data_IF_272715554279
#
_entry.id   IF_272715554279
#
_cell.length_a   1.000
_cell.length_b   1.000
_cell.length_c   1.000
_cell.angle_alpha   90.00
_cell.angle_beta   90.00
_cell.angle_gamma   90.00
#
_symmetry.space_group_name_H-M   'P 1'
#
loop_
_entity.id
_entity.type
_entity.pdbx_description
1 polymer ?
#
# COMPACT_ATOMS: atom_id res chain seq x y z
N UNK A 1 -18.18 24.68 23.37
CA UNK A 1 -16.38 24.23 24.62
C UNK A 1 -17.14 22.77 24.23
N UNK A 2 -16.04 21.95 23.75
CA UNK A 2 -15.01 20.75 22.78
C UNK A 2 -13.95 21.15 23.81
N UNK A 3 -14.07 19.85 24.87
CA UNK A 3 -12.83 19.47 25.59
C UNK A 3 -11.87 18.69 24.50
N UNK A 4 -10.48 19.36 24.97
CA UNK A 4 -9.34 18.58 24.61
C UNK A 4 -9.38 17.20 24.24
N UNK A 5 -9.12 16.71 23.42
CA UNK A 5 -8.78 15.40 23.30
C UNK A 5 -7.26 15.57 22.74
N UNK A 6 -6.26 14.86 23.29
CA UNK A 6 -5.20 15.56 23.53
C UNK A 6 -4.05 15.81 22.71
N UNK A 7 -3.06 16.70 22.38
CA UNK A 7 -1.79 16.70 21.61
C UNK A 7 -0.43 15.63 21.72
N UNK A 8 -1.13 14.59 20.73
CA UNK A 8 -0.24 13.60 20.53
C UNK A 8 1.37 14.07 20.62
N UNK A 9 1.95 13.53 21.84
CA UNK A 9 3.65 14.44 21.16
C UNK A 9 4.25 13.58 20.85
N UNK A 10 5.84 14.64 20.70
CA UNK A 10 6.57 13.44 19.23
C UNK A 10 6.65 12.05 20.07
N UNK A 11 6.51 11.86 21.31
CA UNK A 11 7.14 10.48 22.00
C UNK A 11 6.29 9.83 22.04
N UNK A 12 4.70 10.38 21.57
CA UNK A 12 3.33 9.21 21.42
C UNK A 12 3.58 8.97 19.95
N UNK A 13 4.24 9.79 18.99
CA UNK A 13 4.53 9.38 17.72
C UNK A 13 5.49 8.33 17.27
N UNK A 14 6.72 8.61 18.19
CA UNK A 14 7.86 7.59 18.34
C UNK A 14 7.21 6.06 18.70
N UNK A 15 6.51 6.48 19.69
CA UNK A 15 6.17 4.52 20.65
C UNK A 15 4.72 3.98 19.66
N UNK A 16 4.03 4.79 19.37
CA UNK A 16 3.07 4.42 17.63
C UNK A 16 3.68 3.64 16.55
N UNK A 17 5.18 4.34 16.36
CA UNK A 17 5.12 4.23 15.15
C UNK A 17 6.52 2.99 15.41
N UNK A 18 6.74 2.64 15.89
CA UNK A 18 8.17 1.55 16.42
C UNK A 18 9.55 2.23 16.29
N UNK A 19 9.72 3.58 15.51
CA UNK A 19 10.37 4.04 15.02
C UNK A 19 10.99 4.21 13.35
N UNK A 20 10.03 3.42 12.88
CA UNK A 20 9.92 3.11 11.18
C UNK A 20 9.83 4.07 10.50
N UNK A 21 8.82 5.27 10.90
CA UNK A 21 8.06 6.42 9.83
C UNK A 21 9.09 7.28 9.78
N UNK A 22 9.29 8.49 8.63
CA UNK A 22 9.70 9.60 8.42
C UNK A 22 9.05 10.74 9.50
N UNK A 23 9.37 11.76 9.91
CA UNK A 23 8.71 12.60 10.80
C UNK A 23 7.93 13.42 10.04
N UNK A 24 7.63 13.06 9.11
CA UNK A 24 6.51 14.20 7.93
C UNK A 24 5.25 12.60 7.82
N UNK A 25 5.81 11.48 7.61
CA UNK A 25 5.07 10.30 7.57
C UNK A 25 4.20 10.61 8.82
N UNK A 26 4.66 10.80 10.17
CA UNK A 26 4.22 10.37 11.84
C UNK A 26 3.34 11.82 11.83
N UNK A 27 3.23 12.99 11.09
CA UNK A 27 2.69 14.12 11.34
C UNK A 27 1.33 13.99 10.72
N UNK A 28 1.60 13.57 9.17
CA UNK A 28 0.67 13.25 8.79
C UNK A 28 -0.48 12.03 9.20
N UNK A 29 0.10 10.76 9.49
CA UNK A 29 -1.04 9.76 10.33
C UNK A 29 -1.46 10.48 11.65
N UNK A 30 -0.56 11.69 12.12
CA UNK A 30 -1.32 12.01 13.34
C UNK A 30 -2.64 13.04 12.68
N UNK A 31 -2.11 13.67 11.70
CA UNK A 31 -3.01 14.60 11.39
C UNK A 31 -4.62 13.95 10.86
N UNK A 32 -4.59 12.99 9.86
CA UNK A 32 -5.43 11.91 9.85
C UNK A 32 -6.38 10.87 10.80
N UNK A 33 -5.26 10.84 12.06
CA UNK A 33 -6.29 10.61 13.25
C UNK A 33 -6.77 11.59 14.07
N UNK A 34 -5.90 12.91 14.12
CA UNK A 34 -6.88 14.06 14.24
C UNK A 34 -8.32 14.22 13.96
N UNK A 35 -8.33 13.82 12.33
CA UNK A 35 -9.41 14.43 11.43
C UNK A 35 -10.17 13.16 11.31
N UNK A 36 -10.23 11.92 12.42
CA UNK A 36 -11.04 11.16 12.51
C UNK A 36 -11.19 10.41 11.42
N UNK A 37 -10.26 10.16 10.24
CA UNK A 37 -9.81 9.46 9.04
C UNK A 37 -9.69 7.97 9.35
N UNK A 38 -8.64 7.70 10.00
CA UNK A 38 -7.85 6.50 10.68
C UNK A 38 -7.85 6.45 12.17
N UNK A 39 -8.08 5.16 12.43
CA UNK A 39 -7.84 4.73 13.98
C UNK A 39 -6.85 3.40 13.72
N UNK A 40 -6.11 3.64 15.03
CA UNK A 40 -4.82 3.00 14.77
C UNK A 40 -5.03 2.26 16.08
N UNK A 41 -4.98 0.95 16.12
CA UNK A 41 -5.23 0.14 17.33
C UNK A 41 -3.44 -0.99 17.12
N UNK A 42 -2.83 -1.28 18.07
CA UNK A 42 -1.22 -2.31 18.38
C UNK A 42 -0.82 -2.17 16.86
N UNK A 43 -0.35 -0.67 16.42
CA UNK A 43 0.18 -0.25 15.09
C UNK A 43 -0.55 -1.00 13.86
N UNK A 44 -1.70 -1.30 13.63
CA UNK A 44 -2.66 -1.02 13.03
C UNK A 44 -3.44 -0.16 12.28
N UNK A 45 -3.43 0.01 11.11
CA UNK A 45 -4.33 1.24 11.46
C UNK A 45 -5.78 1.04 10.55
N UNK A 46 -7.08 1.49 10.54
CA UNK A 46 -8.41 1.10 9.96
C UNK A 46 -8.87 2.57 10.35
N UNK A 47 -9.57 2.05 8.47
CA UNK A 47 -10.34 3.36 7.88
C UNK A 47 -11.42 4.08 9.10
N UNK A 48 -11.87 4.92 9.66
CA UNK A 48 -12.61 4.95 10.45
C UNK A 48 -14.34 4.70 10.10
N UNK A 49 -15.24 4.57 10.82
CA UNK A 49 -16.54 4.16 9.91
C UNK A 49 -17.38 5.48 9.21
N UNK A 50 -16.98 6.78 9.82
CA UNK A 50 -17.52 8.16 9.17
C UNK A 50 -16.35 8.92 8.95
N UNK A 51 -15.22 8.42 7.72
CA UNK A 51 -14.26 8.86 7.20
C UNK A 51 -15.03 9.41 5.70
N UNK A 52 -14.48 10.63 5.83
CA UNK A 52 -15.29 11.21 4.28
C UNK A 52 -14.40 10.44 2.99
N UNK A 53 -14.39 9.18 2.79
CA UNK A 53 -13.90 8.88 1.93
C UNK A 53 -14.83 8.27 1.38
N UNK A 54 -15.22 8.20 -0.38
CA UNK A 54 -16.18 7.11 -0.91
C UNK A 54 -16.76 5.79 -0.63
N UNK A 55 -17.92 5.73 -0.52
CA UNK A 55 -18.81 4.58 0.04
C UNK A 55 -18.06 3.13 -0.35
N UNK A 56 -17.23 2.86 -1.44
CA UNK A 56 -16.94 1.88 -2.31
C UNK A 56 -15.93 1.77 -1.80
N UNK A 57 -14.51 2.87 -1.11
CA UNK A 57 -13.43 2.92 -0.54
C UNK A 57 -13.38 1.60 0.87
N UNK A 58 -14.78 2.32 1.21
CA UNK A 58 -15.02 1.88 2.52
C UNK A 58 -15.21 0.54 2.95
N UNK A 59 -16.51 0.19 1.65
CA UNK A 59 -16.64 -1.13 1.45
C UNK A 59 -15.51 -2.19 0.96
N UNK A 60 -14.85 -1.59 0.50
CA UNK A 60 -13.13 -2.29 -0.23
C UNK A 60 -11.96 -2.51 1.05
N UNK A 61 -12.10 -1.38 2.38
CA UNK A 61 -11.28 -1.83 3.12
C UNK A 61 -11.99 -2.39 4.54
N UNK A 62 -13.41 -2.61 4.39
CA UNK A 62 -14.35 -3.17 5.58
C UNK A 62 -12.99 -4.39 6.29
N UNK A 63 -12.47 -4.31 7.06
CA UNK A 63 -12.24 -5.42 8.34
C UNK A 63 -10.47 -5.47 7.50
N UNK A 64 -10.06 -4.76 6.87
CA UNK A 64 -8.74 -4.62 5.88
C UNK A 64 -7.81 -4.16 7.19
N UNK A 65 -6.42 -4.79 7.67
CA UNK A 65 -5.55 -3.96 8.57
C UNK A 65 -4.54 -3.39 7.18
N UNK A 66 -4.76 -2.03 8.02
CA UNK A 66 -3.62 -1.06 7.21
C UNK A 66 -2.45 -1.07 8.51
N UNK A 67 -1.84 -0.31 7.13
CA UNK A 67 -0.35 -0.04 8.15
C UNK A 67 -0.45 1.53 8.24
N UNK A 68 0.66 1.80 9.40
CA UNK A 68 0.72 2.93 8.96
C UNK A 68 1.56 3.83 7.67
N UNK A 69 2.02 4.53 7.59
CA UNK A 69 2.51 5.47 6.62
C UNK A 69 3.58 5.13 6.10
N UNK A 70 4.63 4.66 5.34
CA UNK A 70 5.85 4.40 5.36
C UNK A 70 6.88 5.46 4.79
N UNK A 71 6.46 6.70 4.35
CA UNK A 71 6.59 7.71 2.87
C UNK A 71 5.62 8.86 3.32
N UNK A 72 6.61 9.74 2.98
CA UNK A 72 6.06 11.37 2.70
C UNK A 72 5.00 10.87 2.31
N UNK A 73 3.30 11.76 2.26
CA UNK A 73 2.16 11.74 1.32
C UNK A 73 1.83 10.86 1.24
N UNK A 74 2.02 9.76 1.90
CA UNK A 74 1.11 8.12 2.53
C UNK A 74 0.56 8.29 3.27
N UNK A 75 -0.91 7.83 3.65
CA UNK A 75 -1.55 7.70 4.71
C UNK A 75 -2.12 6.33 5.49
N UNK A 76 -1.82 5.31 4.51
CA UNK A 76 -1.60 4.04 5.08
C UNK A 76 -0.79 3.53 4.23
N UNK A 77 -0.13 2.02 4.01
CA UNK A 77 -0.15 0.92 3.67
C UNK A 77 -1.46 0.17 3.59
N UNK A 78 -1.49 -1.16 2.73
CA UNK A 78 -2.49 -2.37 2.46
C UNK A 78 -1.47 -3.30 2.10
N UNK A 79 -1.53 -4.49 2.84
CA UNK A 79 -1.10 -5.74 2.39
C UNK A 79 -2.07 -7.03 1.98
N UNK A 80 -3.18 -6.71 2.10
CA UNK A 80 -4.46 -7.37 2.29
C UNK A 80 -4.03 -7.64 0.85
N UNK A 81 -5.19 -8.84 0.87
CA UNK A 81 -5.53 -9.51 -1.11
C UNK A 81 -6.81 -8.26 -1.23
N UNK A 82 -6.73 -7.30 -1.69
CA UNK A 82 -7.73 -6.25 -1.97
C UNK A 82 -7.34 -6.60 -3.86
N UNK A 83 -8.06 -6.32 -4.76
CA UNK A 83 -7.99 -6.45 -6.04
C UNK A 83 -7.97 -4.73 -6.64
N UNK A 84 -6.98 -4.30 -6.46
CA UNK A 84 -6.48 -2.71 -6.64
C UNK A 84 -6.73 -2.41 -8.10
N UNK A 85 -6.47 -3.40 -8.99
CA UNK A 85 -6.86 -3.37 -10.52
C UNK A 85 -7.72 -3.29 -10.79
N UNK A 86 -8.84 -3.91 -10.59
CA UNK A 86 -10.04 -4.05 -10.37
C UNK A 86 -10.54 -2.79 -9.70
N UNK A 87 -10.50 -1.72 -9.20
CA UNK A 87 -10.71 -1.18 -7.44
C UNK A 87 -10.28 0.10 -8.52
N UNK A 88 -9.35 0.51 -9.18
CA UNK A 88 -8.98 1.20 -10.33
C UNK A 88 -9.40 1.40 -11.37
N UNK A 89 -9.53 0.14 -11.86
CA UNK A 89 -10.30 0.26 -13.27
C UNK A 89 -11.97 0.51 -13.23
N UNK A 90 -12.57 0.36 -11.58
CA UNK A 90 -13.94 0.76 -11.27
C UNK A 90 -14.12 2.06 -10.94
N UNK A 91 -13.49 2.74 -10.63
CA UNK A 91 -13.33 4.33 -9.43
C UNK A 91 -12.11 5.16 -10.52
N UNK A 92 -11.81 5.16 -11.93
CA UNK A 92 -10.68 5.74 -12.52
C UNK A 92 -10.62 7.49 -12.17
N UNK A 93 -11.67 8.08 -11.94
CA UNK A 93 -11.95 9.60 -11.40
C UNK A 93 -11.44 9.47 -10.20
N UNK A 94 -11.59 8.41 -9.01
CA UNK A 94 -11.78 8.66 -7.80
C UNK A 94 -10.08 7.70 -7.08
N UNK A 95 -10.03 7.07 -7.60
CA UNK A 95 -8.62 6.38 -7.52
C UNK A 95 -7.50 6.11 -8.41
N UNK A 96 -6.30 6.69 -8.78
CA UNK A 96 -5.69 6.32 -9.92
C UNK A 96 -4.24 6.10 -9.17
N UNK A 97 -3.52 5.53 -10.03
CA UNK A 97 -1.79 5.21 -9.86
C UNK A 97 -1.28 6.44 -9.64
N UNK A 98 -0.42 6.58 -8.51
CA UNK A 98 0.81 7.21 -8.66
C UNK A 98 1.98 7.74 -9.69
N UNK A 99 1.28 7.86 -11.05
CA UNK A 99 2.44 7.74 -12.12
C UNK A 99 3.58 8.46 -11.54
N UNK A 100 3.72 9.77 -11.43
CA UNK A 100 4.76 10.31 -11.10
C UNK A 100 5.75 9.51 -10.09
N UNK A 101 5.35 8.95 -8.78
CA UNK A 101 6.15 8.38 -8.29
C UNK A 101 6.80 7.13 -8.55
N UNK A 102 5.72 6.14 -9.63
CA UNK A 102 5.99 5.29 -10.13
C UNK A 102 7.18 5.67 -11.13
N UNK A 103 7.45 6.64 -11.85
CA UNK A 103 8.41 7.02 -12.41
C UNK A 103 9.68 7.52 -11.80
N UNK A 104 9.30 8.09 -10.83
CA UNK A 104 10.53 9.03 -9.75
C UNK A 104 11.08 7.53 -9.22
N UNK A 105 10.58 6.66 -8.83
CA UNK A 105 11.08 5.03 -8.01
C UNK A 105 11.84 4.52 -9.02
N UNK A 106 11.71 4.78 -10.50
CA UNK A 106 11.69 3.55 -11.28
C UNK A 106 11.00 2.21 -11.44
N UNK A 107 9.68 2.26 -10.80
CA UNK A 107 8.73 1.31 -10.44
C UNK A 107 8.53 1.03 -11.78
N UNK A 108 8.00 -0.48 -11.95
CA UNK A 108 7.29 -0.88 -13.32
C UNK A 108 5.87 -0.10 -13.48
N UNK A 109 5.80 0.43 -14.32
CA UNK A 109 4.51 0.91 -15.02
C UNK A 109 2.78 0.01 -13.77
N UNK A 110 2.07 1.30 -13.91
CA UNK A 110 0.73 0.36 -13.50
C UNK A 110 0.34 -0.62 -14.56
N UNK A 111 0.36 -0.48 -15.48
CA UNK A 111 0.07 -1.46 -16.40
C UNK A 111 0.51 -2.59 -16.36
N UNK A 112 1.74 -2.89 -16.42
CA UNK A 112 2.62 -3.84 -16.49
C UNK A 112 2.61 -4.67 -14.77
N UNK A 113 2.35 -3.88 -13.78
CA UNK A 113 1.82 -4.22 -12.33
C UNK A 113 0.27 -4.92 -12.86
N UNK A 114 -0.44 -4.90 -13.09
CA UNK A 114 -1.84 -5.24 -13.78
C UNK A 114 -1.93 -6.74 -14.40
N UNK A 115 -0.87 -6.31 -15.20
CA UNK A 115 -0.28 -7.63 -16.05
C UNK A 115 0.21 -8.82 -15.29
N UNK A 116 1.13 -8.43 -14.51
CA UNK A 116 1.62 -9.59 -13.36
C UNK A 116 0.69 -9.86 -12.70
N UNK A 117 0.09 -9.42 -12.14
CA UNK A 117 -1.13 -9.34 -11.09
C UNK A 117 -2.01 -10.80 -11.88
N UNK A 118 -2.91 -10.58 -13.28
CA UNK A 118 -3.30 -11.36 -14.09
C UNK A 118 -3.00 -12.56 -14.48
N UNK A 119 -1.42 -12.77 -14.55
CA UNK A 119 -0.55 -13.79 -14.99
C UNK A 119 -0.06 -14.73 -13.63
N UNK A 120 0.03 -13.46 -12.50
CA UNK A 120 -0.20 -14.81 -11.33
C UNK A 120 -1.22 -15.33 -10.57
N UNK A 121 -2.42 -14.92 -11.22
CA UNK A 121 -3.56 -15.19 -10.37
C UNK A 121 -4.60 -16.84 -10.61
N UNK A 122 -3.69 -17.25 -11.77
CA UNK A 122 -3.84 -18.23 -11.78
C UNK A 122 -3.02 -19.99 -11.14
N UNK A 123 -2.31 -19.37 -10.80
CA UNK A 123 -1.15 -19.98 -10.15
C UNK A 123 -1.34 -19.71 -8.24
N UNK A 124 -1.60 -18.54 -7.96
CA UNK A 124 -1.95 -18.20 -6.85
C UNK A 124 -2.79 -17.38 -6.43
N UNK A 125 -2.87 -16.88 -5.14
CA UNK A 125 -3.57 -15.43 -4.78
C UNK A 125 -2.26 -14.14 -4.75
N UNK A 126 -2.55 -13.52 -5.47
CA UNK A 126 -1.45 -12.49 -5.55
C UNK A 126 -2.15 -11.61 -4.72
N UNK A 127 -1.22 -11.22 -3.93
CA UNK A 127 -1.32 -9.85 -3.47
C UNK A 127 -0.40 -8.30 -3.56
N UNK A 128 -1.02 -7.11 -4.05
CA UNK A 128 -0.32 -5.87 -4.06
C UNK A 128 -0.19 -5.37 -2.37
N UNK A 129 1.14 -5.47 -2.44
CA UNK A 129 1.27 -4.58 -1.22
C UNK A 129 1.27 -2.83 -1.63
N UNK A 130 0.12 -1.88 -1.21
CA UNK A 130 0.08 -0.66 -1.93
C UNK A 130 0.31 0.32 -0.87
N UNK A 131 0.83 1.21 -0.80
CA UNK A 131 0.90 2.80 -0.55
C UNK A 131 -0.39 3.49 -0.68
N UNK A 132 -1.33 4.25 0.29
CA UNK A 132 -2.53 5.17 -0.05
C UNK A 132 -1.93 6.22 -0.18
N UNK A 133 -2.09 7.32 -0.81
CA UNK A 133 -1.76 8.71 -1.16
C UNK A 133 -2.67 9.57 -1.03
N UNK A 134 -2.57 10.68 -0.56
CA UNK A 134 -3.93 11.80 -0.70
C UNK A 134 -3.00 12.79 -1.29
N UNK A 135 -3.66 13.35 -2.31
CA UNK A 135 -2.88 13.93 -3.18
C UNK A 135 -3.34 15.59 -2.99
N UNK A 136 -2.76 16.68 -2.99
CA UNK A 136 -2.94 18.17 -2.67
C UNK A 136 -4.11 18.37 -3.36
N UNK A 137 -4.85 17.64 -4.29
CA UNK A 137 -6.21 18.08 -4.98
C UNK A 137 -7.60 17.46 -4.19
N UNK A 138 -7.14 16.35 -3.23
CA UNK A 138 -8.34 15.67 -2.04
C UNK A 138 -8.22 14.20 -2.92
N UNK A 139 -7.88 14.05 -3.92
CA UNK A 139 -8.16 12.67 -4.76
C UNK A 139 -7.09 12.14 -4.38
N UNK A 140 -7.35 10.59 -4.47
CA UNK A 140 -6.97 9.22 -3.90
C UNK A 140 -5.73 8.92 -5.22
N UNK A 141 -4.90 8.57 -4.39
CA UNK A 141 -3.80 8.02 -5.63
C UNK A 141 -3.48 6.53 -4.35
N UNK A 142 -2.39 5.82 -5.71
CA UNK A 142 -1.80 4.63 -5.13
C UNK A 142 -0.56 4.29 -5.38
N UNK A 143 0.60 3.77 -4.73
CA UNK A 143 1.53 3.44 -5.14
C UNK A 143 1.84 2.04 -4.66
N UNK A 144 2.43 0.92 -6.08
CA UNK A 144 2.39 -0.38 -5.87
C UNK A 144 3.76 -0.14 -5.48
N UNK A 145 4.41 -0.22 -4.34
CA UNK A 145 5.17 -1.06 -3.16
C UNK A 145 5.83 -2.27 -3.81
N UNK A 146 5.04 -3.45 -4.19
CA UNK A 146 5.34 -4.69 -4.23
C UNK A 146 4.40 -5.66 -4.60
N UNK A 147 4.59 -6.85 -5.25
CA UNK A 147 3.93 -7.46 -5.63
C UNK A 147 4.19 -9.04 -5.23
N UNK A 148 3.29 -9.85 -4.05
CA UNK A 148 3.73 -11.16 -3.63
C UNK A 148 2.43 -12.07 -3.72
N UNK A 149 3.17 -13.48 -4.28
CA UNK A 149 2.92 -14.33 -5.23
C UNK A 149 3.24 -15.63 -3.85
N UNK A 150 2.24 -15.71 -2.89
CA UNK A 150 2.59 -16.88 -2.15
C UNK A 150 2.03 -17.79 -2.54
N UNK A 151 3.04 -19.31 -2.18
CA UNK A 151 2.70 -20.43 -2.28
C UNK A 151 3.29 -20.92 -3.59
N UNK A 152 3.84 -19.98 -4.15
CA UNK A 152 4.83 -20.54 -5.98
C UNK A 152 5.81 -21.00 -5.19
N UNK A 153 6.30 -22.08 -5.84
CA UNK A 153 7.51 -23.38 -5.72
C UNK A 153 8.51 -22.87 -6.83
N UNK A 154 9.69 -22.20 -6.39
CA UNK A 154 10.87 -21.64 -7.20
C UNK A 154 11.07 -22.72 -8.81
N UNK A 155 11.33 -23.80 -8.73
CA UNK A 155 11.47 -24.75 -9.30
C UNK A 155 10.17 -24.74 -10.62
N UNK A 156 9.00 -25.58 -9.29
CA UNK A 156 8.12 -25.79 -10.75
C UNK A 156 7.04 -24.40 -11.23
N UNK A 157 7.22 -23.23 -10.68
CA UNK A 157 6.78 -22.31 -11.39
C UNK A 157 7.76 -21.57 -11.53
N UNK A 158 8.69 -21.74 -12.14
CA UNK A 158 9.73 -21.12 -12.60
C UNK A 158 9.76 -20.31 -13.60
N UNK A 159 9.06 -20.59 -14.54
CA UNK A 159 7.98 -20.31 -16.25
C UNK A 159 7.27 -18.63 -15.97
N UNK A 160 6.50 -19.24 -14.91
CA UNK A 160 5.82 -17.69 -14.51
C UNK A 160 6.21 -16.86 -13.70
N UNK A 161 7.14 -17.51 -13.02
CA UNK A 161 7.99 -16.41 -12.23
C UNK A 161 9.11 -15.58 -13.22
N UNK A 162 9.54 -16.25 -14.10
CA UNK A 162 10.45 -15.72 -14.73
C UNK A 162 9.79 -14.27 -15.83
N UNK A 163 8.34 -15.07 -16.02
CA UNK A 163 7.37 -14.09 -17.04
C UNK A 163 7.23 -12.63 -16.30
N UNK A 164 6.70 -13.09 -15.22
CA UNK A 164 6.55 -12.16 -13.97
C UNK A 164 7.72 -11.16 -13.59
N UNK A 165 8.66 -11.21 -13.64
CA UNK A 165 10.32 -10.48 -13.41
C UNK A 165 10.33 -9.97 -14.63
N UNK A 166 10.26 -10.66 -15.99
CA UNK A 166 10.50 -9.97 -17.44
C UNK A 166 9.50 -8.75 -17.42
N UNK A 167 8.09 -8.78 -16.75
CA UNK A 167 7.27 -7.85 -16.83
C UNK A 167 7.64 -6.73 -16.00
N UNK A 168 8.04 -6.78 -14.48
CA UNK A 168 8.15 -6.02 -13.63
C UNK A 168 9.94 -5.73 -13.57
N UNK A 169 10.91 -6.58 -14.34
CA UNK A 169 11.60 -6.31 -14.51
C UNK A 169 12.52 -5.29 -15.90
N UNK A 170 11.76 -5.10 -16.75
CA UNK A 170 12.44 -4.78 -18.34
C UNK A 170 11.95 -2.97 -18.50
N UNK A 171 11.44 -2.37 -17.17
CA UNK A 171 11.48 -0.95 -16.77
C UNK A 171 12.26 -0.44 -15.56
N UNK A 172 13.35 -1.33 -15.02
CA UNK A 172 13.81 -0.97 -14.05
C UNK A 172 14.94 0.24 -14.16
N UNK A 173 15.28 1.04 -13.30
CA UNK A 173 16.26 1.98 -13.24
C UNK A 173 16.30 1.65 -11.79
N UNK A 174 17.09 1.04 -11.07
CA UNK A 174 16.77 0.73 -9.19
C UNK A 174 15.55 0.11 -8.46
N UNK A 175 16.34 -0.53 -7.55
CA UNK A 175 15.69 -1.10 -6.20
C UNK A 175 14.84 -1.88 -5.72
N UNK A 176 14.05 -3.07 -5.01
CA UNK A 176 13.98 -3.93 -4.55
C UNK A 176 12.79 -5.36 -5.94
N UNK A 177 13.01 -6.32 -4.71
CA UNK A 177 12.80 -8.07 -5.65
C UNK A 177 11.28 -8.36 -5.75
N UNK A 178 11.23 -8.26 -6.90
CA UNK A 178 9.86 -9.53 -6.67
C UNK A 178 9.81 -10.82 -5.56
N UNK A 179 9.13 -10.53 -4.91
CA UNK A 179 8.87 -11.15 -2.75
C UNK A 179 8.72 -12.80 -3.21
N UNK A 180 9.40 -13.25 -3.95
CA UNK A 180 8.80 -15.52 -3.67
C UNK A 180 8.92 -15.78 -2.49
N UNK A 181 8.00 -15.92 -1.38
CA UNK A 181 8.31 -15.92 -0.38
C UNK A 181 7.83 -17.86 -0.13
N UNK A 182 9.07 -18.48 -0.92
CA UNK A 182 9.06 -20.45 -0.26
C UNK A 182 9.61 -19.46 1.31
N UNK A 183 8.77 -20.34 1.98
CA UNK A 183 8.64 -20.46 3.55
C UNK A 183 9.86 -20.51 4.45
N UNK A 184 10.05 -19.66 4.25
CA UNK A 184 11.61 -19.33 5.49
C UNK A 184 11.88 -18.01 5.32
N UNK A 185 11.87 -16.69 6.30
CA UNK A 185 12.76 -15.94 6.71
C UNK A 185 12.63 -14.97 5.36
N UNK A 186 12.08 -13.63 6.13
CA UNK A 186 12.12 -12.46 5.80
C UNK A 186 13.57 -11.96 6.40
N UNK A 187 14.11 -10.80 5.23
CA UNK A 187 14.54 -9.72 6.18
C UNK A 187 14.86 -8.52 5.15
N UNK A 188 14.67 -7.00 4.80
CA UNK A 188 14.93 -5.83 4.20
C UNK A 188 15.74 -5.35 3.70
N UNK A 189 16.40 -4.51 2.74
CA UNK A 189 16.90 -3.21 2.95
C UNK A 189 16.38 -2.75 1.39
#
# INVERSE_FOLDING_TARGET
>A
MIDTIGTLTRADLQDLTDGDYTAEAAWLLTTLMHHGLVEVDDGQGRLQADAPVPRWLHAALDGVDLRGPEIPGEWATCFAPVDWPALVAAHPDDLRPAVELMELNSSPSWAATCEAVNLLAPACSPRLWVALLVEPTGELSLYALGLIGDGLDAESDSKIIAAVDALLGSERHGTEQLHVNSATDWQLF
#
